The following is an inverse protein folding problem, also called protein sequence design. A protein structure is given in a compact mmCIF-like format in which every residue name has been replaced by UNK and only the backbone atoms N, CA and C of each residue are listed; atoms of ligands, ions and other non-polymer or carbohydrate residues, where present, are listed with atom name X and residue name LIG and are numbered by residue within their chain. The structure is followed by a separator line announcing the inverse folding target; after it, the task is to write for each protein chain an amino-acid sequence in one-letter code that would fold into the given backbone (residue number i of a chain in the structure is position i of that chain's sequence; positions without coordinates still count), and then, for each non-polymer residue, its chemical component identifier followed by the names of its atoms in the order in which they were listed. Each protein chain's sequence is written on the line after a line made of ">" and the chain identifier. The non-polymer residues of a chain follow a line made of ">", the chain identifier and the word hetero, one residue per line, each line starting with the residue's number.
data_IF_598917947447
#
_entry.id   IF_598917947447
#
_cell.length_a   1.000
_cell.length_b   1.000
_cell.length_c   1.000
_cell.angle_alpha   90.00
_cell.angle_beta   90.00
_cell.angle_gamma   90.00
#
_symmetry.space_group_name_H-M   'P 1'
#
loop_
_entity.id
_entity.type
_entity.pdbx_description
1 polymer ?
2 water ?
#
# COMPACT_ATOMS: atom_id res chain seq x y z
N UNK A 6 12.70 8.15 14.96
CA UNK A 6 12.45 6.93 15.73
C UNK A 6 12.27 5.70 14.79
N UNK A 7 13.25 4.76 14.82
CA UNK A 7 13.23 3.51 14.02
C UNK A 7 12.86 2.32 14.93
N UNK A 8 11.68 1.69 14.74
CA UNK A 8 11.30 0.55 15.60
C UNK A 8 12.20 -0.65 15.42
N UNK A 9 12.30 -1.53 16.45
CA UNK A 9 13.16 -2.71 16.32
C UNK A 9 12.53 -3.78 15.44
N UNK A 10 13.27 -4.77 14.91
CA UNK A 10 12.60 -5.87 14.22
C UNK A 10 11.88 -6.72 15.28
N UNK A 11 11.11 -7.68 14.84
CA UNK A 11 10.38 -8.55 15.74
C UNK A 11 9.15 -9.06 15.07
N UNK A 12 8.42 -9.92 15.79
CA UNK A 12 7.17 -10.51 15.32
C UNK A 12 6.07 -9.48 15.20
N UNK A 13 5.40 -9.49 14.02
CA UNK A 13 4.23 -8.69 13.71
C UNK A 13 3.06 -9.43 14.40
N UNK A 14 2.40 -8.74 15.34
CA UNK A 14 1.27 -9.27 16.10
C UNK A 14 0.01 -8.57 15.58
N UNK A 15 -1.04 -9.37 15.33
CA UNK A 15 -2.34 -8.85 14.90
C UNK A 15 -3.34 -9.21 16.01
N UNK A 16 -3.45 -8.35 17.05
CA UNK A 16 -4.36 -8.66 18.18
C UNK A 16 -5.81 -8.73 17.73
N UNK A 17 -6.69 -9.51 18.40
CA UNK A 17 -8.09 -9.53 17.97
C UNK A 17 -8.74 -8.16 18.04
N UNK A 18 -9.76 -7.97 17.22
CA UNK A 18 -10.51 -6.72 17.18
C UNK A 18 -11.39 -6.65 18.44
N UNK A 19 -11.31 -5.51 19.15
CA UNK A 19 -12.09 -5.29 20.39
C UNK A 19 -13.28 -4.36 20.15
N UNK A 20 -14.47 -4.79 20.65
CA UNK A 20 -15.75 -4.09 20.58
C UNK A 20 -15.64 -2.77 21.34
N UNK A 21 -16.05 -1.68 20.69
CA UNK A 21 -16.00 -0.33 21.25
C UNK A 21 -14.70 0.41 20.97
N UNK A 22 -13.72 -0.29 20.40
CA UNK A 22 -12.44 0.35 20.10
C UNK A 22 -12.47 0.97 18.72
N UNK A 23 -11.63 2.01 18.54
CA UNK A 23 -11.48 2.80 17.31
C UNK A 23 -10.42 2.15 16.41
N UNK A 24 -10.75 2.06 15.12
CA UNK A 24 -9.93 1.51 14.06
C UNK A 24 -10.12 2.36 12.82
N UNK A 25 -9.49 1.93 11.71
CA UNK A 25 -9.66 2.50 10.39
C UNK A 25 -10.31 1.40 9.56
N UNK A 26 -11.20 1.78 8.65
CA UNK A 26 -11.86 0.88 7.72
C UNK A 26 -12.19 1.62 6.43
N UNK A 27 -12.44 0.85 5.32
CA UNK A 27 -12.83 1.39 3.98
C UNK A 27 -14.02 2.36 4.13
N UNK A 28 -13.94 3.57 3.52
CA UNK A 28 -15.02 4.56 3.60
C UNK A 28 -16.10 4.20 2.59
N UNK A 29 -15.72 4.12 1.29
CA UNK A 29 -16.58 3.78 0.16
C UNK A 29 -15.87 2.68 -0.64
N UNK A 30 -15.04 3.06 -1.63
CA UNK A 30 -14.25 2.15 -2.47
C UNK A 30 -13.01 1.67 -1.70
N UNK A 31 -12.71 0.36 -1.79
CA UNK A 31 -11.64 -0.33 -1.05
C UNK A 31 -10.24 0.24 -1.32
N UNK A 32 -9.92 0.58 -2.61
CA UNK A 32 -8.66 1.15 -3.13
C UNK A 32 -8.51 2.62 -2.64
N UNK A 33 -9.67 3.30 -2.35
CA UNK A 33 -9.78 4.69 -1.87
C UNK A 33 -9.53 4.78 -0.35
N UNK A 34 -9.68 5.98 0.25
CA UNK A 34 -9.39 6.31 1.65
C UNK A 34 -10.11 5.43 2.69
N UNK A 35 -9.43 5.29 3.84
CA UNK A 35 -9.90 4.58 5.04
C UNK A 35 -10.04 5.60 6.13
N UNK A 36 -11.10 5.49 6.93
CA UNK A 36 -11.40 6.47 7.96
C UNK A 36 -11.73 5.82 9.31
N UNK A 37 -11.76 6.65 10.38
CA UNK A 37 -12.09 6.31 11.78
C UNK A 37 -13.47 5.67 11.92
N UNK A 38 -13.48 4.50 12.56
CA UNK A 38 -14.66 3.71 12.87
C UNK A 38 -14.54 3.16 14.31
N UNK A 39 -15.66 2.73 14.88
CA UNK A 39 -15.76 2.05 16.16
C UNK A 39 -16.45 0.75 15.82
N UNK A 40 -15.89 -0.40 16.22
CA UNK A 40 -16.51 -1.71 16.00
C UNK A 40 -17.60 -1.82 17.05
N UNK A 41 -18.84 -1.97 16.60
CA UNK A 41 -20.00 -2.01 17.49
C UNK A 41 -20.58 -3.44 17.59
N UNK A 42 -20.14 -4.38 16.74
CA UNK A 42 -20.66 -5.74 16.78
C UNK A 42 -19.71 -6.75 16.17
N UNK A 43 -19.67 -7.96 16.73
CA UNK A 43 -18.86 -9.07 16.21
C UNK A 43 -19.78 -10.18 15.72
N UNK A 44 -19.68 -10.52 14.43
CA UNK A 44 -20.49 -11.59 13.87
C UNK A 44 -19.56 -12.75 13.45
N UNK A 45 -20.02 -13.98 13.69
CA UNK A 45 -19.29 -15.17 13.30
C UNK A 45 -20.23 -16.22 12.76
N UNK A 46 -19.85 -16.87 11.66
CA UNK A 46 -20.60 -17.93 11.00
C UNK A 46 -19.78 -19.21 10.80
N UNK A 47 -20.37 -20.37 11.03
CA UNK A 47 -19.70 -21.66 10.89
C UNK A 47 -20.52 -22.60 10.01
N UNK A 48 -19.88 -23.27 9.02
CA UNK A 48 -20.52 -24.22 8.10
C UNK A 48 -20.32 -25.65 8.56
N UNK A 49 -21.08 -26.60 7.96
CA UNK A 49 -21.07 -28.04 8.26
C UNK A 49 -19.62 -28.60 8.14
N UNK A 50 -18.86 -28.11 7.15
CA UNK A 50 -17.46 -28.48 6.90
C UNK A 50 -16.49 -27.92 7.98
N UNK A 51 -16.99 -27.04 8.87
CA UNK A 51 -16.20 -26.45 9.94
C UNK A 51 -15.45 -25.16 9.65
N UNK A 52 -15.61 -24.57 8.45
CA UNK A 52 -14.92 -23.32 8.17
C UNK A 52 -15.71 -22.12 8.74
N UNK A 53 -15.10 -21.43 9.72
CA UNK A 53 -15.66 -20.23 10.35
C UNK A 53 -15.51 -18.99 9.43
N UNK A 54 -16.23 -17.88 9.73
CA UNK A 54 -16.20 -16.66 8.94
C UNK A 54 -16.51 -15.48 9.86
N UNK A 55 -15.59 -14.48 9.98
CA UNK A 55 -15.81 -13.32 10.87
C UNK A 55 -16.11 -12.05 10.08
N UNK A 56 -17.05 -11.26 10.61
CA UNK A 56 -17.53 -10.02 10.03
C UNK A 56 -17.76 -9.01 11.16
N UNK A 57 -17.71 -7.73 10.85
CA UNK A 57 -17.79 -6.71 11.90
C UNK A 57 -18.72 -5.61 11.57
N UNK A 58 -19.64 -5.31 12.49
CA UNK A 58 -20.51 -4.17 12.28
C UNK A 58 -19.72 -2.98 12.81
N UNK A 59 -19.47 -2.05 11.91
CA UNK A 59 -18.69 -0.88 12.19
C UNK A 59 -19.60 0.34 12.08
N UNK A 60 -19.28 1.38 12.83
CA UNK A 60 -19.99 2.66 12.84
C UNK A 60 -18.97 3.74 12.47
N UNK A 61 -19.26 4.56 11.45
CA UNK A 61 -18.34 5.62 11.06
C UNK A 61 -18.40 6.76 12.05
N UNK A 62 -17.23 7.29 12.39
CA UNK A 62 -17.10 8.38 13.34
C UNK A 62 -17.09 9.71 12.60
N UNK A 63 -17.64 10.75 13.26
CA UNK A 63 -17.77 12.12 12.75
C UNK A 63 -18.61 12.19 11.44
N UNK A 64 -19.90 11.81 11.53
CA UNK A 64 -20.80 11.76 10.37
C UNK A 64 -22.01 12.67 10.59
N UNK A 65 -22.75 13.10 9.52
CA UNK A 65 -23.98 13.93 9.74
C UNK A 65 -25.17 13.12 10.28
N UNK A 66 -25.21 11.84 9.92
CA UNK A 66 -26.23 10.91 10.35
C UNK A 66 -25.53 9.58 10.58
N UNK A 67 -26.19 8.63 11.24
CA UNK A 67 -25.60 7.34 11.52
C UNK A 67 -25.31 6.55 10.26
N UNK A 68 -24.05 6.14 10.12
CA UNK A 68 -23.58 5.33 9.01
C UNK A 68 -22.94 4.09 9.61
N UNK A 69 -23.54 2.94 9.31
CA UNK A 69 -23.19 1.61 9.81
C UNK A 69 -22.90 0.71 8.59
N UNK A 70 -22.00 -0.26 8.76
CA UNK A 70 -21.62 -1.19 7.69
C UNK A 70 -21.05 -2.48 8.31
N UNK A 71 -21.10 -3.58 7.54
CA UNK A 71 -20.54 -4.87 7.93
C UNK A 71 -19.38 -5.17 6.96
N UNK A 72 -18.17 -5.27 7.52
CA UNK A 72 -16.96 -5.52 6.77
C UNK A 72 -16.18 -6.68 7.39
N UNK A 73 -15.14 -7.11 6.71
CA UNK A 73 -14.21 -8.18 7.10
C UNK A 73 -12.97 -7.52 7.70
N UNK A 74 -12.23 -8.23 8.59
CA UNK A 74 -10.98 -7.74 9.20
C UNK A 74 -9.92 -7.32 8.13
N UNK A 75 -10.09 -7.79 6.87
CA UNK A 75 -9.26 -7.44 5.71
C UNK A 75 -9.58 -6.02 5.20
N UNK A 76 -10.66 -5.41 5.71
CA UNK A 76 -11.08 -4.05 5.36
C UNK A 76 -11.06 -3.14 6.60
N UNK A 77 -10.34 -3.55 7.67
CA UNK A 77 -10.14 -2.82 8.92
C UNK A 77 -8.64 -2.79 9.20
N UNK A 78 -8.13 -1.71 9.78
CA UNK A 78 -6.72 -1.56 10.15
C UNK A 78 -6.65 -0.91 11.54
N UNK A 79 -5.58 -1.20 12.31
CA UNK A 79 -5.37 -0.68 13.66
C UNK A 79 -5.21 0.85 13.62
N UNK A 80 -5.50 1.53 14.75
CA UNK A 80 -5.49 2.99 14.86
C UNK A 80 -4.13 3.59 15.17
N UNK A 81 -3.25 2.80 15.79
CA UNK A 81 -1.89 3.19 16.20
C UNK A 81 -0.87 2.44 15.36
N UNK A 82 0.37 2.99 15.18
CA UNK A 82 1.36 2.28 14.37
C UNK A 82 1.93 1.05 15.08
N UNK A 83 2.43 0.05 14.31
CA UNK A 83 3.00 -1.16 14.94
C UNK A 83 4.23 -0.88 15.84
N UNK A 84 4.47 -1.73 16.89
CA UNK A 84 5.61 -1.48 17.78
C UNK A 84 6.96 -1.99 17.25
N UNK A 85 6.93 -2.62 16.06
CA UNK A 85 8.09 -3.20 15.37
C UNK A 85 8.10 -2.77 13.94
N UNK A 86 9.29 -2.77 13.31
CA UNK A 86 9.41 -2.44 11.90
C UNK A 86 8.79 -3.54 11.03
N UNK A 87 8.26 -3.14 9.86
CA UNK A 87 7.54 -4.00 8.94
C UNK A 87 8.41 -4.37 7.75
N UNK A 88 8.07 -5.47 7.09
CA UNK A 88 8.86 -6.02 5.98
C UNK A 88 8.08 -6.07 4.67
N UNK A 89 8.79 -6.29 3.56
CA UNK A 89 8.24 -6.41 2.19
C UNK A 89 7.09 -7.43 2.16
N UNK A 90 5.94 -6.98 1.67
CA UNK A 90 4.75 -7.79 1.48
C UNK A 90 3.68 -7.56 2.50
N UNK A 91 4.00 -6.79 3.56
CA UNK A 91 3.05 -6.47 4.62
C UNK A 91 2.00 -5.50 4.06
N UNK A 92 0.74 -5.84 4.26
CA UNK A 92 -0.44 -5.09 3.83
C UNK A 92 -0.73 -4.09 4.93
N UNK A 93 -0.75 -2.82 4.57
CA UNK A 93 -0.94 -1.73 5.51
C UNK A 93 -1.89 -0.69 4.92
N UNK A 94 -2.11 0.39 5.68
CA UNK A 94 -2.67 1.66 5.23
C UNK A 94 -1.58 2.66 5.54
N UNK A 95 -1.31 3.60 4.64
CA UNK A 95 -0.26 4.60 4.89
C UNK A 95 -0.76 5.99 4.59
N UNK A 96 -0.34 6.95 5.41
CA UNK A 96 -0.79 8.31 5.23
C UNK A 96 -0.10 8.92 4.02
N UNK A 97 -0.90 9.09 2.95
CA UNK A 97 -0.49 9.66 1.68
C UNK A 97 -0.61 11.19 1.72
N UNK A 98 0.42 11.88 1.20
CA UNK A 98 0.50 13.34 1.16
C UNK A 98 0.57 13.81 -0.29
N UNK A 112 -6.44 13.94 -2.22
CA UNK A 112 -6.38 14.51 -0.87
C UNK A 112 -5.51 13.65 0.08
N UNK A 113 -5.02 14.29 1.17
CA UNK A 113 -4.20 13.64 2.20
C UNK A 113 -5.06 12.76 3.11
N UNK A 114 -4.80 11.42 3.07
CA UNK A 114 -5.54 10.39 3.80
C UNK A 114 -4.81 9.03 3.84
N UNK A 115 -5.40 8.06 4.55
CA UNK A 115 -4.90 6.71 4.66
C UNK A 115 -5.44 5.93 3.49
N UNK A 116 -4.57 5.36 2.69
CA UNK A 116 -4.96 4.57 1.53
C UNK A 116 -4.35 3.18 1.69
N UNK A 117 -5.02 2.11 1.21
CA UNK A 117 -4.44 0.76 1.33
C UNK A 117 -3.21 0.56 0.46
N UNK A 118 -2.25 -0.19 0.98
CA UNK A 118 -1.03 -0.47 0.24
C UNK A 118 -0.26 -1.67 0.75
N UNK A 119 0.90 -1.88 0.16
CA UNK A 119 1.84 -2.93 0.48
C UNK A 119 3.24 -2.32 0.67
N UNK A 120 3.99 -2.79 1.70
CA UNK A 120 5.36 -2.37 1.98
C UNK A 120 6.22 -2.93 0.81
N UNK A 121 6.93 -2.05 0.09
CA UNK A 121 7.78 -2.45 -1.03
C UNK A 121 9.29 -2.41 -0.66
N UNK A 122 9.65 -1.66 0.39
CA UNK A 122 11.02 -1.59 0.92
C UNK A 122 10.90 -1.41 2.43
N UNK A 123 11.70 -2.12 3.25
CA UNK A 123 11.60 -1.92 4.71
C UNK A 123 12.43 -0.69 5.10
N UNK A 124 12.44 -0.31 6.40
CA UNK A 124 13.27 0.81 6.87
C UNK A 124 14.74 0.42 6.68
N UNK A 125 15.50 1.21 5.90
CA UNK A 125 16.93 1.02 5.58
C UNK A 125 17.63 2.34 5.67
N UNK A 126 18.97 2.33 5.73
CA UNK A 126 19.81 3.52 5.67
C UNK A 126 19.68 4.07 4.22
N UNK A 127 19.70 3.15 3.20
CA UNK A 127 19.57 3.44 1.75
C UNK A 127 18.31 4.28 1.37
N UNK A 128 17.23 4.20 2.18
CA UNK A 128 16.01 4.97 1.88
C UNK A 128 15.68 5.98 3.00
N UNK A 129 16.67 6.30 3.89
CA UNK A 129 16.56 7.22 5.03
C UNK A 129 15.42 6.80 5.99
N UNK A 130 15.31 5.47 6.22
CA UNK A 130 14.37 4.79 7.13
C UNK A 130 12.93 5.30 6.94
N UNK A 131 12.39 5.00 5.76
CA UNK A 131 11.04 5.28 5.31
C UNK A 131 10.60 4.07 4.53
N UNK A 132 9.34 3.66 4.66
CA UNK A 132 8.82 2.54 3.90
C UNK A 132 8.44 3.02 2.52
N UNK A 133 8.80 2.25 1.48
CA UNK A 133 8.33 2.51 0.11
C UNK A 133 6.96 1.85 0.09
N UNK A 134 5.93 2.60 -0.30
CA UNK A 134 4.55 2.13 -0.40
C UNK A 134 4.12 2.00 -1.84
N UNK A 135 3.58 0.85 -2.20
CA UNK A 135 2.96 0.65 -3.51
C UNK A 135 1.45 0.65 -3.16
N UNK A 136 0.81 1.84 -3.21
CA UNK A 136 -0.60 2.02 -2.91
C UNK A 136 -1.45 1.21 -3.88
N UNK A 137 -2.66 0.81 -3.44
CA UNK A 137 -3.61 0.01 -4.21
C UNK A 137 -4.05 0.76 -5.48
N UNK A 138 -4.28 2.10 -5.35
CA UNK A 138 -4.66 3.05 -6.41
C UNK A 138 -3.53 3.28 -7.47
N UNK A 139 -2.33 2.76 -7.21
CA UNK A 139 -1.19 2.90 -8.12
C UNK A 139 -0.22 4.02 -7.78
N UNK A 140 -0.52 4.81 -6.75
CA UNK A 140 0.38 5.88 -6.32
C UNK A 140 1.52 5.25 -5.52
N UNK A 141 2.65 5.92 -5.45
CA UNK A 141 3.76 5.40 -4.66
C UNK A 141 4.36 6.54 -3.84
N UNK A 142 4.85 6.20 -2.64
CA UNK A 142 5.41 7.20 -1.73
C UNK A 142 6.25 6.56 -0.66
N UNK A 143 7.26 7.32 -0.18
CA UNK A 143 8.12 7.02 0.96
C UNK A 143 7.41 7.64 2.15
N UNK A 144 6.94 6.78 3.05
CA UNK A 144 6.17 7.17 4.23
C UNK A 144 6.95 6.72 5.48
N UNK A 145 7.10 7.60 6.53
CA UNK A 145 7.76 7.16 7.78
C UNK A 145 6.89 6.15 8.56
N UNK A 146 7.48 5.44 9.52
CA UNK A 146 6.80 4.42 10.33
C UNK A 146 5.58 4.98 11.08
N UNK A 147 5.66 6.21 11.61
CA UNK A 147 4.56 6.83 12.34
C UNK A 147 3.31 7.01 11.48
N UNK A 148 3.44 7.03 10.13
CA UNK A 148 2.30 7.20 9.22
C UNK A 148 1.74 5.87 8.62
N UNK A 149 2.17 4.67 9.11
CA UNK A 149 1.59 3.39 8.65
C UNK A 149 0.76 2.73 9.80
N UNK A 150 -0.23 1.91 9.41
CA UNK A 150 -1.09 1.11 10.28
C UNK A 150 -1.26 -0.22 9.60
N UNK A 151 -1.22 -1.28 10.37
CA UNK A 151 -1.41 -2.64 9.87
C UNK A 151 -2.89 -2.98 9.62
N UNK A 152 -3.17 -3.65 8.49
CA UNK A 152 -4.50 -4.19 8.18
C UNK A 152 -4.69 -5.33 9.22
N UNK A 153 -5.91 -5.49 9.78
CA UNK A 153 -6.17 -6.42 10.89
C UNK A 153 -6.03 -7.91 10.50
N UNK A 154 -6.17 -8.28 9.22
CA UNK A 154 -6.05 -9.69 8.83
C UNK A 154 -5.05 -9.89 7.69
N UNK A 155 -4.02 -10.71 7.97
CA UNK A 155 -2.94 -11.10 7.06
C UNK A 155 -3.45 -11.91 5.86
N UNK A 156 -2.88 -11.68 4.68
CA UNK A 156 -3.24 -12.42 3.47
C UNK A 156 -2.06 -13.30 3.09
N UNK A 157 -2.31 -14.61 2.89
CA UNK A 157 -1.22 -15.52 2.52
C UNK A 157 -0.58 -15.08 1.20
N UNK A 158 -1.41 -14.78 0.20
CA UNK A 158 -1.01 -14.34 -1.13
C UNK A 158 -1.62 -12.91 -1.18
N UNK A 159 -0.92 -11.94 -0.56
CA UNK A 159 -1.26 -10.52 -0.40
C UNK A 159 -1.69 -9.77 -1.72
N UNK A 160 -1.36 -10.30 -2.92
CA UNK A 160 -1.81 -9.73 -4.19
C UNK A 160 -3.31 -9.98 -4.40
N UNK A 161 -3.83 -11.11 -3.88
CA UNK A 161 -5.25 -11.48 -3.94
C UNK A 161 -6.18 -10.42 -3.26
N UNK A 162 -5.55 -9.44 -2.56
CA UNK A 162 -6.15 -8.31 -1.82
C UNK A 162 -6.07 -6.95 -2.55
N UNK A 163 -5.19 -6.83 -3.56
CA UNK A 163 -5.00 -5.58 -4.31
C UNK A 163 -5.97 -5.50 -5.49
N UNK A 168 -1.70 -4.24 -9.97
CA UNK A 168 -2.29 -5.36 -9.25
C UNK A 168 -1.62 -6.71 -9.60
N UNK A 169 -1.44 -7.01 -10.92
CA UNK A 169 -0.77 -8.22 -11.42
C UNK A 169 0.76 -8.04 -11.35
N UNK A 170 1.20 -6.78 -11.15
CA UNK A 170 2.58 -6.32 -10.96
C UNK A 170 3.00 -6.67 -9.53
N UNK A 171 2.09 -6.37 -8.56
CA UNK A 171 2.30 -6.59 -7.13
C UNK A 171 2.42 -8.12 -6.86
N UNK A 172 1.80 -8.97 -7.73
CA UNK A 172 1.95 -10.43 -7.65
C UNK A 172 3.37 -10.82 -8.03
N UNK A 173 3.85 -10.40 -9.24
CA UNK A 173 5.19 -10.69 -9.74
C UNK A 173 6.28 -10.07 -8.85
N UNK A 174 6.01 -8.90 -8.23
CA UNK A 174 6.94 -8.18 -7.36
C UNK A 174 7.28 -8.95 -6.10
N UNK A 175 6.23 -9.56 -5.49
CA UNK A 175 6.28 -10.25 -4.21
C UNK A 175 6.48 -11.79 -4.41
N UNK A 176 5.61 -12.49 -5.17
CA UNK A 176 5.76 -13.94 -5.38
C UNK A 176 7.04 -14.30 -6.15
N UNK A 177 7.34 -13.54 -7.21
CA UNK A 177 8.53 -13.77 -7.99
C UNK A 177 9.58 -12.67 -7.69
N UNK A 178 9.65 -12.24 -6.39
CA UNK A 178 10.57 -11.19 -5.89
C UNK A 178 12.04 -11.51 -6.18
N UNK A 179 12.77 -10.48 -6.64
CA UNK A 179 14.22 -10.55 -6.86
C UNK A 179 14.85 -9.17 -6.71
N UNK A 180 15.97 -9.11 -5.98
CA UNK A 180 16.79 -7.90 -5.78
C UNK A 180 17.44 -7.44 -7.14
N UNK A 181 17.52 -8.38 -8.13
CA UNK A 181 18.11 -8.24 -9.46
C UNK A 181 17.07 -7.86 -10.55
N UNK A 182 15.95 -7.22 -10.14
CA UNK A 182 14.89 -6.80 -11.06
C UNK A 182 15.34 -5.59 -11.88
N UNK A 183 14.91 -5.46 -13.17
CA UNK A 183 15.28 -4.25 -13.94
C UNK A 183 14.82 -2.94 -13.27
N UNK A 184 15.77 -2.01 -13.05
CA UNK A 184 15.53 -0.68 -12.46
C UNK A 184 16.21 0.35 -13.36
N UNK A 185 15.55 1.49 -13.66
CA UNK A 185 16.23 2.53 -14.43
C UNK A 185 17.18 3.29 -13.52
N UNK A 186 18.34 3.61 -14.06
CA UNK A 186 19.32 4.46 -13.44
C UNK A 186 19.11 5.74 -14.25
N UNK A 187 18.82 6.86 -13.56
CA UNK A 187 18.51 8.11 -14.26
C UNK A 187 19.15 9.32 -13.59
N UNK A 188 19.12 10.45 -14.34
CA UNK A 188 19.68 11.74 -13.99
C UNK A 188 18.68 12.84 -14.37
N UNK A 189 18.53 13.87 -13.52
CA UNK A 189 17.69 15.05 -13.79
C UNK A 189 17.95 15.58 -15.20
N UNK A 190 16.94 15.54 -16.05
CA UNK A 190 17.10 16.04 -17.41
C UNK A 190 16.99 15.01 -18.53
N UNK A 191 17.04 13.72 -18.20
CA UNK A 191 16.87 12.69 -19.22
C UNK A 191 15.38 12.53 -19.51
N UNK A 192 15.04 12.01 -20.70
CA UNK A 192 13.68 11.74 -21.09
C UNK A 192 13.50 10.28 -21.48
N UNK A 193 12.28 9.79 -21.35
CA UNK A 193 11.86 8.43 -21.72
C UNK A 193 10.37 8.38 -21.81
N UNK A 194 9.86 7.41 -22.58
CA UNK A 194 8.44 7.15 -22.78
C UNK A 194 7.90 6.60 -21.45
N UNK A 195 6.82 7.18 -20.95
CA UNK A 195 6.22 6.84 -19.67
C UNK A 195 4.71 6.67 -19.82
N UNK A 196 4.15 5.58 -19.24
CA UNK A 196 2.70 5.26 -19.24
C UNK A 196 1.93 6.06 -18.19
N UNK A 197 0.86 6.74 -18.62
CA UNK A 197 -0.05 7.46 -17.74
C UNK A 197 -1.47 7.20 -18.18
N UNK A 198 -2.25 6.51 -17.32
CA UNK A 198 -3.65 6.14 -17.62
C UNK A 198 -3.76 5.39 -18.96
N UNK A 199 -2.93 4.36 -19.14
CA UNK A 199 -2.92 3.56 -20.36
C UNK A 199 -2.33 4.22 -21.60
N UNK A 200 -1.83 5.47 -21.49
CA UNK A 200 -1.22 6.18 -22.61
C UNK A 200 0.29 6.40 -22.38
N UNK A 201 1.10 5.99 -23.37
CA UNK A 201 2.55 6.18 -23.37
C UNK A 201 2.81 7.57 -23.85
N UNK A 202 3.48 8.35 -23.00
CA UNK A 202 3.80 9.75 -23.23
C UNK A 202 5.27 10.05 -23.04
N UNK A 203 5.70 11.19 -23.58
CA UNK A 203 7.06 11.68 -23.41
C UNK A 203 7.10 12.30 -21.99
N UNK A 204 8.09 11.91 -21.17
CA UNK A 204 8.22 12.47 -19.83
C UNK A 204 9.69 12.72 -19.46
N UNK A 205 9.96 13.78 -18.66
CA UNK A 205 11.30 14.19 -18.26
C UNK A 205 11.54 13.99 -16.77
N UNK A 206 12.73 13.46 -16.41
CA UNK A 206 13.17 13.23 -15.03
C UNK A 206 13.39 14.62 -14.44
N UNK A 207 12.58 15.02 -13.42
CA UNK A 207 12.82 16.36 -12.87
C UNK A 207 13.31 16.26 -11.41
N UNK A 208 13.17 15.08 -10.76
CA UNK A 208 13.66 14.83 -9.41
C UNK A 208 13.85 13.31 -9.21
N UNK A 209 14.67 12.93 -8.22
CA UNK A 209 14.94 11.52 -7.87
C UNK A 209 15.01 11.46 -6.35
N UNK A 210 14.38 10.43 -5.76
CA UNK A 210 14.38 10.16 -4.32
C UNK A 210 14.47 8.68 -4.15
N UNK A 211 15.71 8.22 -4.01
CA UNK A 211 16.13 6.84 -3.82
C UNK A 211 15.55 5.98 -4.95
N UNK A 212 14.57 5.09 -4.66
CA UNK A 212 13.95 4.21 -5.66
C UNK A 212 12.83 4.90 -6.41
N UNK A 213 12.55 6.17 -6.14
CA UNK A 213 11.50 6.90 -6.85
C UNK A 213 12.05 7.97 -7.78
N UNK A 214 11.37 8.15 -8.93
CA UNK A 214 11.73 9.16 -9.94
C UNK A 214 10.51 10.06 -10.24
N UNK A 215 10.71 11.40 -10.16
CA UNK A 215 9.65 12.35 -10.45
C UNK A 215 9.66 12.68 -11.94
N UNK A 216 8.66 12.17 -12.65
CA UNK A 216 8.50 12.35 -14.10
C UNK A 216 7.51 13.50 -14.42
N UNK A 217 7.95 14.42 -15.30
CA UNK A 217 7.17 15.56 -15.79
C UNK A 217 6.76 15.25 -17.25
N UNK A 218 5.47 15.04 -17.48
CA UNK A 218 4.91 14.71 -18.78
C UNK A 218 4.86 15.90 -19.74
N UNK A 219 5.26 15.65 -21.00
CA UNK A 219 5.24 16.52 -22.18
C UNK A 219 5.59 17.99 -21.85
N UNK A 223 3.81 20.74 -15.54
CA UNK A 223 2.45 20.85 -15.00
C UNK A 223 1.89 19.49 -14.48
N UNK A 224 2.13 18.40 -15.25
CA UNK A 224 1.65 17.04 -15.00
C UNK A 224 2.85 16.21 -14.53
N UNK A 225 3.04 16.14 -13.21
CA UNK A 225 4.17 15.41 -12.61
C UNK A 225 3.66 14.22 -11.78
N UNK A 226 4.54 13.19 -11.60
CA UNK A 226 4.23 11.95 -10.90
C UNK A 226 5.50 11.23 -10.47
N UNK A 227 5.52 10.79 -9.21
CA UNK A 227 6.59 10.00 -8.60
C UNK A 227 6.36 8.57 -8.99
N UNK A 228 7.26 7.98 -9.74
CA UNK A 228 7.10 6.61 -10.22
C UNK A 228 8.32 5.75 -9.76
N UNK A 229 8.06 4.49 -9.47
CA UNK A 229 9.06 3.54 -9.04
C UNK A 229 9.97 3.28 -10.22
N UNK A 230 11.27 3.41 -9.98
CA UNK A 230 12.33 3.23 -10.96
C UNK A 230 12.37 1.82 -11.58
N UNK A 231 11.62 0.88 -11.01
CA UNK A 231 11.52 -0.51 -11.48
C UNK A 231 10.19 -0.84 -12.12
N UNK A 232 9.38 0.21 -12.35
CA UNK A 232 8.05 0.14 -12.95
C UNK A 232 8.07 -0.02 -14.50
N UNK A 233 7.16 -0.89 -15.00
CA UNK A 233 6.96 -1.18 -16.43
C UNK A 233 6.35 0.01 -17.11
N UNK A 234 5.90 1.02 -16.33
CA UNK A 234 5.33 2.27 -16.82
C UNK A 234 6.39 3.18 -17.39
N UNK A 235 7.68 2.81 -17.27
CA UNK A 235 8.82 3.53 -17.82
C UNK A 235 9.36 2.66 -18.95
N UNK A 236 9.26 3.18 -20.17
CA UNK A 236 9.69 2.57 -21.42
C UNK A 236 10.93 1.70 -21.38
N UNK A 237 12.08 2.23 -20.86
CA UNK A 237 13.31 1.41 -20.81
C UNK A 237 13.21 0.15 -19.95
N UNK A 238 12.44 0.21 -18.84
CA UNK A 238 12.21 -0.90 -17.90
C UNK A 238 11.42 -1.99 -18.63
N UNK A 239 10.33 -1.57 -19.31
CA UNK A 239 9.46 -2.40 -20.12
C UNK A 239 10.30 -3.20 -21.14
N UNK A 240 11.14 -2.52 -21.93
CA UNK A 240 11.99 -3.17 -22.93
C UNK A 240 12.92 -4.17 -22.28
N UNK A 241 13.66 -3.73 -21.23
CA UNK A 241 14.60 -4.52 -20.43
C UNK A 241 13.92 -5.79 -19.90
N UNK A 242 12.67 -5.66 -19.40
CA UNK A 242 11.87 -6.76 -18.86
C UNK A 242 11.44 -7.73 -19.98
N UNK A 243 11.20 -7.23 -21.21
CA UNK A 243 10.85 -8.04 -22.37
C UNK A 243 12.09 -8.79 -22.89
N UNK A 244 13.24 -8.07 -22.98
CA UNK A 244 14.55 -8.56 -23.46
C UNK A 244 15.04 -9.75 -22.62
N UNK A 245 14.93 -9.65 -21.27
CA UNK A 245 15.31 -10.70 -20.33
C UNK A 245 14.33 -11.89 -20.45
N UNK A 246 13.00 -11.62 -20.50
CA UNK A 246 11.96 -12.63 -20.66
C UNK A 246 11.87 -13.09 -22.11
#
# INVERSE_FOLDING_TARGET
>A
SDYVHEVPPPGEIVRPPIQLGETYYAVKNKAIASWVSIKVIEFTESTAINGNTMKSYKIRYLNTPYQMIKTVTAKHIAYFEPPPVRLTIGTRVIAYFDGTTLSRGKDKGVVQSAFYPGIIAEPLKQANRYRYLIFYDDGYTQYVPHRDVRLVCQASEKVWEDVHAASRDFIQKYVEKYSVDRPMVQCTRGQSMTTESNGTWLYARVIDIDCSLVLMQFEGDKNHTEWIYRGSLRLGPVFRETQNNMNSSSAQQLRVP
#
